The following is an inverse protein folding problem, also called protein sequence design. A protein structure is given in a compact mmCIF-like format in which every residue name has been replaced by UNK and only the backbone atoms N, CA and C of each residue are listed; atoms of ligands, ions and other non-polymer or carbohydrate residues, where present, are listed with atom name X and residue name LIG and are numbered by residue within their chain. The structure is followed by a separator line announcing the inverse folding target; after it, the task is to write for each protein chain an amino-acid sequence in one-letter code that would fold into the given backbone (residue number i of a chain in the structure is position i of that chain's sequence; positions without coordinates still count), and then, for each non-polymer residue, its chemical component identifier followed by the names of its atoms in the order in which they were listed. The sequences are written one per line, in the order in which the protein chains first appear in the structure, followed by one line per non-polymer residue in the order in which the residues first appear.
data_IF_310842882283
#
_entry.id   IF_310842882283
#
_cell.length_a   1.000
_cell.length_b   1.000
_cell.length_c   1.000
_cell.angle_alpha   90.00
_cell.angle_beta   90.00
_cell.angle_gamma   90.00
#
_symmetry.space_group_name_H-M   'P 1'
#
loop_
_entity.id
_entity.type
_entity.pdbx_description
1 polymer ?
#
# COMPACT_ATOMS: atom_id res chain seq x y z
N UNK A 1 14.52 17.73 2.26
CA UNK A 1 13.64 16.32 1.91
C UNK A 1 13.80 15.24 2.81
N UNK A 2 12.53 14.02 2.29
CA UNK A 2 12.80 13.22 3.37
C UNK A 2 13.65 11.78 2.58
N UNK A 3 14.61 10.87 3.60
CA UNK A 3 15.37 10.13 2.75
C UNK A 3 13.93 8.84 2.66
N UNK A 4 15.17 7.47 2.27
CA UNK A 4 14.70 6.56 1.94
C UNK A 4 15.87 5.85 2.58
N UNK A 5 14.99 4.32 3.76
CA UNK A 5 16.20 3.89 4.10
C UNK A 5 15.80 2.51 3.14
N UNK A 6 14.90 1.91 2.89
CA UNK A 6 14.97 1.02 2.06
C UNK A 6 13.70 1.00 1.01
N UNK A 7 13.60 0.21 -0.30
CA UNK A 7 12.73 0.33 -1.34
C UNK A 7 12.78 -1.17 -1.79
N UNK A 8 11.45 -1.55 -1.50
CA UNK A 8 11.30 -2.84 -2.01
C UNK A 8 10.20 -3.40 -3.03
N UNK A 9 10.83 -3.77 -3.89
CA UNK A 9 9.59 -4.71 -4.83
C UNK A 9 8.92 -5.82 -4.67
N UNK A 10 8.20 -5.86 -5.09
CA UNK A 10 7.41 -7.16 -4.46
C UNK A 10 6.35 -7.22 -6.10
N UNK A 11 6.67 -9.07 -6.51
CA UNK A 11 6.27 -9.90 -7.76
C UNK A 11 4.83 -9.89 -7.16
N UNK A 12 3.93 -9.68 -8.26
CA UNK A 12 2.26 -10.04 -8.53
C UNK A 12 1.95 -11.31 -9.41
N UNK A 13 2.45 -11.90 -9.17
CA UNK A 13 2.43 -13.84 -9.24
C UNK A 13 1.32 -14.09 -8.32
N UNK A 14 0.36 -15.26 -8.21
CA UNK A 14 0.17 -15.88 -6.94
C UNK A 14 0.96 -16.50 -6.05
N UNK A 15 2.22 -16.83 -6.63
CA UNK A 15 3.09 -17.44 -6.08
C UNK A 15 4.03 -16.40 -5.68
N UNK A 16 4.90 -15.83 -4.90
CA UNK A 16 5.31 -14.96 -4.45
C UNK A 16 6.44 -15.23 -3.09
N UNK A 17 7.64 -15.01 -3.24
CA UNK A 17 8.98 -15.35 -2.30
C UNK A 17 8.14 -14.43 -0.97
N UNK A 18 7.83 -12.89 -1.62
CA UNK A 18 7.36 -12.33 -0.03
C UNK A 18 5.67 -11.25 -0.72
N UNK A 19 5.21 -11.36 0.27
CA UNK A 19 3.91 -10.46 0.19
C UNK A 19 4.23 -9.35 0.72
N UNK A 20 3.33 -8.30 0.65
CA UNK A 20 3.04 -6.68 1.29
C UNK A 20 3.46 -6.91 2.92
N UNK A 21 2.75 -8.04 3.28
CA UNK A 21 3.14 -8.04 4.72
C UNK A 21 3.85 -8.78 5.16
N UNK A 22 4.66 -9.19 4.52
CA UNK A 22 6.02 -9.46 5.39
C UNK A 22 7.07 -8.49 5.28
N UNK A 23 6.74 -8.01 3.98
CA UNK A 23 8.00 -6.54 4.26
C UNK A 23 7.10 -5.46 5.41
N UNK A 24 6.35 -5.00 5.11
CA UNK A 24 5.76 -4.18 6.65
C UNK A 24 5.98 -4.54 7.80
N UNK A 25 5.66 -5.94 7.72
CA UNK A 25 6.52 -6.61 9.34
C UNK A 25 7.77 -6.46 9.74
N UNK A 26 8.84 -6.84 8.94
CA UNK A 26 10.18 -5.94 8.46
C UNK A 26 10.52 -4.71 8.55
N UNK A 27 9.31 -4.04 8.33
CA UNK A 27 9.74 -2.45 8.60
C UNK A 27 9.40 -1.63 9.73
N UNK A 28 8.35 -2.58 10.57
CA UNK A 28 8.14 -2.04 12.00
C UNK A 28 8.94 -2.32 12.78
N UNK A 29 10.23 -3.23 12.95
CA UNK A 29 11.10 -3.35 13.37
C UNK A 29 12.62 -2.83 13.47
N UNK A 30 12.52 -2.30 11.84
CA UNK A 30 13.85 -1.19 11.32
C UNK A 30 13.47 0.26 12.11
N UNK A 31 14.73 0.28 12.89
CA UNK A 31 14.76 1.46 13.72
C UNK A 31 15.23 2.50 12.13
N UNK A 32 15.72 2.39 11.22
CA UNK A 32 16.01 3.34 10.07
C UNK A 32 14.54 3.84 9.93
N UNK A 33 13.58 3.25 9.88
CA UNK A 33 12.15 3.29 9.18
C UNK A 33 10.96 4.20 10.27
N UNK A 34 10.40 4.92 9.99
CA UNK A 34 9.65 6.30 10.57
C UNK A 34 8.12 5.98 10.17
N UNK A 35 8.48 5.47 8.69
CA UNK A 35 7.27 5.36 8.37
C UNK A 35 6.75 4.45 7.03
N UNK A 36 5.89 3.97 6.17
CA UNK A 36 6.16 3.09 5.54
C UNK A 36 5.07 3.74 3.94
N UNK A 37 5.28 3.58 3.04
CA UNK A 37 5.40 4.14 1.65
C UNK A 37 4.74 2.87 0.85
N UNK A 38 3.53 2.63 0.78
CA UNK A 38 2.93 1.36 -0.06
C UNK A 38 2.12 2.08 -1.35
N UNK A 39 2.74 1.49 -2.52
CA UNK A 39 2.42 1.44 -3.55
C UNK A 39 1.82 0.05 -4.32
N UNK A 40 0.37 0.55 -4.51
CA UNK A 40 -0.14 -0.47 -5.02
C UNK A 40 -1.44 -0.31 -6.57
N UNK A 41 -1.53 -1.31 -6.86
CA UNK A 41 -2.56 -1.24 -7.88
C UNK A 41 -3.76 -2.20 -7.74
N UNK A 42 -4.62 -2.34 -8.80
CA UNK A 42 -5.75 -3.43 -9.02
C UNK A 42 -5.56 -4.71 -9.31
N UNK A 43 -5.97 -5.77 -8.17
CA UNK A 43 -6.10 -6.74 -8.05
C UNK A 43 -5.60 -7.33 -7.16
N UNK A 44 -5.79 -8.79 -7.05
CA UNK A 44 -5.24 -9.01 -5.41
C UNK A 44 -5.76 -8.96 -4.30
N UNK A 45 -5.17 -9.55 -3.16
CA UNK A 45 -5.74 -9.17 -2.00
C UNK A 45 -4.98 -8.59 -1.15
N UNK A 46 -3.27 -8.53 -1.43
CA UNK A 46 -2.40 -8.47 -1.05
C UNK A 46 -1.93 -6.95 -0.31
N UNK A 47 -2.56 -5.82 -0.45
CA UNK A 47 -2.52 -4.63 -0.34
C UNK A 47 -3.76 -4.32 1.29
N UNK A 48 -4.68 -4.68 0.68
CA UNK A 48 -5.86 -4.99 2.07
C UNK A 48 -5.57 -5.87 3.06
N UNK A 49 -4.75 -7.39 2.76
CA UNK A 49 -3.75 -8.02 3.87
C UNK A 49 -3.09 -7.11 4.75
N UNK A 50 -2.21 -6.40 4.04
CA UNK A 50 -1.29 -5.89 5.07
C UNK A 50 -1.60 -5.00 5.49
N UNK A 51 -2.97 -4.23 5.30
CA UNK A 51 -3.45 -3.21 5.99
C UNK A 51 -3.90 -3.76 7.14
N UNK A 52 -4.72 -4.62 7.16
CA UNK A 52 -5.09 -5.87 8.04
C UNK A 52 -3.89 -6.01 9.21
N UNK A 53 -3.42 -6.39 8.66
CA UNK A 53 -1.99 -6.63 9.63
C UNK A 53 -1.73 -5.27 10.48
N UNK A 54 -1.83 -4.39 9.24
CA UNK A 54 -0.78 -3.37 10.32
C UNK A 54 -1.48 -2.88 11.27
N UNK A 55 -2.89 -2.87 11.42
CA UNK A 55 -4.34 -2.29 11.95
C UNK A 55 -4.29 -2.94 13.32
N UNK A 56 -3.61 -4.05 13.26
CA UNK A 56 -3.39 -5.15 14.74
C UNK A 56 -2.16 -5.34 15.37
N UNK A 57 -1.13 -4.72 14.74
CA UNK A 57 -0.14 -5.16 15.34
C UNK A 57 1.46 -4.00 14.69
N UNK A 58 1.29 -2.98 14.12
CA UNK A 58 1.58 -1.89 13.47
C UNK A 58 1.79 -0.01 14.37
N UNK A 59 2.88 0.12 15.02
CA UNK A 59 2.49 1.70 15.25
C UNK A 59 3.13 2.54 14.47
N UNK A 60 3.74 2.11 13.47
CA UNK A 60 4.84 3.22 12.20
C UNK A 60 3.43 3.33 11.42
N UNK A 61 3.26 4.75 11.09
CA UNK A 61 2.10 4.72 9.99
C UNK A 61 2.85 4.14 9.10
N UNK A 62 1.22 4.14 8.07
CA UNK A 62 1.52 3.38 6.54
C UNK A 62 0.51 4.55 5.70
N UNK A 63 1.50 5.14 4.81
CA UNK A 63 1.01 5.92 3.62
C UNK A 63 0.52 5.05 2.34
N UNK A 64 -0.80 4.64 2.04
CA UNK A 64 -0.81 3.94 1.08
C UNK A 64 -1.02 5.23 -0.51
N UNK A 65 -0.86 4.54 -1.71
CA UNK A 65 -1.49 5.07 -3.08
C UNK A 65 -2.11 3.70 -3.88
N UNK A 66 -3.14 3.57 -4.54
CA UNK A 66 -3.42 2.84 -5.35
C UNK A 66 -3.97 2.85 -6.54
N UNK A 67 -2.94 2.71 -7.50
CA UNK A 67 -3.15 2.99 -9.00
C UNK A 67 -4.43 2.25 -9.57
N UNK A 68 -5.07 2.63 -10.07
CA UNK A 68 -6.38 2.20 -11.38
C UNK A 68 -7.61 2.88 -11.08
N UNK A 69 -7.62 3.94 -10.29
CA UNK A 69 -9.25 4.49 -9.56
C UNK A 69 -10.22 4.44 -11.18
N UNK A 70 -9.82 4.37 -11.92
CA UNK A 70 -10.70 4.76 -13.20
C UNK A 70 -10.92 2.92 -14.02
N UNK A 71 -9.73 2.13 -13.48
CA UNK A 71 -9.94 0.89 -14.62
C UNK A 71 -11.00 -0.19 -14.23
N UNK A 72 -11.58 -0.65 -15.70
CA UNK A 72 -12.71 -1.34 -15.50
C UNK A 72 -12.99 -2.12 -15.19
N UNK A 73 -13.87 -2.98 -14.85
CA UNK A 73 -14.13 -4.53 -13.68
C UNK A 73 -13.78 -5.64 -15.04
N UNK A 74 -13.02 -6.37 -14.85
CA UNK A 74 -12.96 -7.49 -15.57
C UNK A 74 -11.82 -7.42 -17.08
N UNK A 75 -11.27 -6.25 -17.04
CA UNK A 75 -9.92 -5.76 -17.63
C UNK A 75 -8.73 -5.79 -17.47
N UNK A 76 -7.99 -6.22 -18.06
CA UNK A 76 -6.33 -6.52 -17.62
C UNK A 76 -5.96 -5.36 -17.74
N UNK A 77 -4.68 -4.43 -17.36
CA UNK A 77 -4.39 -3.31 -17.36
C UNK A 77 -3.24 -3.28 -16.97
N UNK A 78 -2.16 -3.49 -18.02
CA UNK A 78 -1.08 -3.41 -18.69
C UNK A 78 -0.30 -4.92 -18.11
N UNK A 79 -0.47 -5.83 -17.03
CA UNK A 79 -0.48 -7.26 -16.94
C UNK A 79 -1.30 -7.75 -16.08
N UNK A 80 -1.22 -9.64 -16.47
CA UNK A 80 -1.89 -9.98 -15.88
C UNK A 80 -2.51 -10.53 -14.71
N UNK A 81 -1.72 -9.52 -13.83
CA UNK A 81 -2.26 -9.52 -12.29
C UNK A 81 -2.89 -7.85 -11.95
N UNK A 82 -3.00 -7.31 -13.19
CA UNK A 82 -3.36 -6.02 -12.75
C UNK A 82 -4.86 -5.95 -13.69
N UNK A 83 -5.84 -7.73 -12.75
CA UNK A 83 -7.14 -7.34 -13.17
C UNK A 83 -8.47 -7.44 -11.79
N UNK A 84 -9.64 -6.89 -11.88
CA UNK A 84 -10.40 -7.42 -10.96
C UNK A 84 -11.62 -8.15 -11.13
N UNK A 85 -11.09 -8.98 -10.30
CA UNK A 85 -11.79 -10.12 -11.13
C UNK A 85 -12.44 -10.29 -9.22
N UNK A 86 -12.42 -9.87 -8.06
CA UNK A 86 -13.18 -10.09 -7.39
C UNK A 86 -13.36 -8.79 -6.64
N UNK A 87 -14.38 -8.84 -5.45
CA UNK A 87 -14.95 -7.84 -4.21
C UNK A 87 -13.72 -7.52 -3.46
N UNK A 88 -13.09 -6.20 -3.39
CA UNK A 88 -11.82 -5.65 -2.13
C UNK A 88 -10.72 -5.75 -3.63
N UNK A 89 -10.74 -6.19 -4.51
CA UNK A 89 -9.57 -6.21 -6.05
C UNK A 89 -9.44 -4.63 -6.49
N UNK A 90 -10.86 -4.02 -6.80
CA UNK A 90 -10.71 -2.34 -7.31
C UNK A 90 -10.14 -1.94 -6.70
N UNK A 91 -9.13 -0.65 -7.26
CA UNK A 91 -8.58 0.43 -6.38
C UNK A 91 -9.63 0.92 -5.15
N UNK A 92 -10.86 1.47 -5.96
CA UNK A 92 -11.82 1.99 -5.12
C UNK A 92 -12.11 1.66 -3.79
N UNK A 93 -12.59 -0.15 -3.69
CA UNK A 93 -12.89 -0.84 -2.67
C UNK A 93 -11.29 -1.12 -2.08
N UNK A 94 -10.40 -1.11 -2.91
CA UNK A 94 -8.82 -1.40 -1.82
C UNK A 94 -8.61 0.07 -0.81
N UNK A 95 -9.16 1.39 -1.48
CA UNK A 95 -8.69 2.47 -0.89
C UNK A 95 -9.66 2.53 0.38
N UNK A 96 -11.15 2.48 -0.12
CA UNK A 96 -11.82 2.39 1.21
C UNK A 96 -11.69 1.42 2.69
N UNK A 97 -11.10 -0.19 2.19
CA UNK A 97 -10.89 -1.25 3.21
C UNK A 97 -9.59 -0.66 3.40
N UNK A 98 -8.48 -0.15 2.87
CA UNK A 98 -7.20 0.29 3.91
C UNK A 98 -7.33 1.39 4.27
N UNK A 99 -8.25 2.57 4.11
CA UNK A 99 -8.69 3.39 5.05
C UNK A 99 -9.15 3.15 6.88
N UNK A 100 -10.11 2.24 6.41
CA UNK A 100 -10.66 1.30 7.77
C UNK A 100 -9.10 0.64 8.24
N UNK A 101 -8.52 -0.22 7.76
CA UNK A 101 -6.96 0.06 8.40
C UNK A 101 -6.52 0.89 8.87
N UNK A 102 -6.31 1.70 9.00
CA UNK A 102 -5.85 3.02 8.84
C UNK A 102 -4.84 3.74 8.52
N UNK A 103 -5.00 2.70 7.21
CA UNK A 103 -3.43 3.76 5.86
C UNK A 103 -4.18 4.83 5.58
N UNK A 104 -3.38 5.95 5.33
CA UNK A 104 -3.35 6.81 5.26
C UNK A 104 -3.03 7.62 3.85
N UNK A 105 -4.43 7.31 2.46
CA UNK A 105 -4.12 7.28 1.70
C UNK A 105 -3.79 8.71 0.63
N UNK A 106 -2.61 8.59 -0.22
CA UNK A 106 -2.52 9.49 -0.94
C UNK A 106 -3.17 9.45 -2.57
N UNK A 107 -3.87 10.70 -2.74
CA UNK A 107 -4.82 10.41 -3.67
C UNK A 107 -4.32 10.64 -5.43
N UNK A 108 -3.10 10.59 -5.74
CA UNK A 108 -2.36 10.95 -6.45
C UNK A 108 -0.87 10.83 -6.62
N UNK A 109 0.11 10.65 -7.19
CA UNK A 109 1.70 10.08 -7.28
C UNK A 109 1.86 11.52 -7.21
N UNK A 110 1.58 12.60 -7.39
CA UNK A 110 1.87 13.98 -7.37
C UNK A 110 2.34 14.95 -6.23
N UNK A 111 1.55 13.96 -5.17
CA UNK A 111 1.35 14.84 -3.36
C UNK A 111 2.01 13.00 -2.95
N UNK A 112 2.11 12.35 -3.21
CA UNK A 112 2.44 11.65 -2.23
C UNK A 112 4.21 12.06 -1.28
N UNK A 113 4.58 13.08 -1.66
CA UNK A 113 5.48 12.99 -0.84
C UNK A 113 5.37 14.13 -0.10
N UNK A 114 4.38 15.30 -0.09
CA UNK A 114 3.57 15.91 1.00
C UNK A 114 3.04 15.00 1.58
N UNK A 115 2.03 14.25 1.80
CA UNK A 115 1.68 13.32 2.59
C UNK A 115 2.57 12.51 3.37
N UNK A 116 3.50 12.08 2.81
CA UNK A 116 4.04 11.29 4.02
C UNK A 116 5.28 12.70 4.61
N UNK A 117 5.21 13.87 4.29
CA UNK A 117 5.73 14.69 4.88
C UNK A 117 4.90 15.19 6.33
N UNK A 118 3.89 15.48 5.72
CA UNK A 118 2.49 15.57 6.97
C UNK A 118 2.53 14.53 7.97
N UNK A 119 2.76 13.15 7.65
CA UNK A 119 2.26 12.30 8.45
C UNK A 119 3.48 12.69 9.33
N UNK A 120 5.00 12.84 9.18
CA UNK A 120 5.95 12.79 10.14
C UNK A 120 5.58 13.69 11.14
N UNK A 121 5.88 14.74 10.16
CA UNK A 121 5.50 16.13 11.08
C UNK A 121 4.51 16.17 12.08
N UNK A 122 3.28 14.94 11.96
CA UNK A 122 2.36 15.35 12.80
C UNK A 122 2.69 13.75 14.28
N UNK A 123 3.92 13.47 13.72
CA UNK A 123 3.89 12.44 14.88
C UNK A 123 4.98 13.19 16.34
N UNK A 124 5.58 14.45 15.73
CA UNK A 124 5.97 15.36 16.70
C UNK A 124 5.59 15.90 17.91
#
# INVERSE_FOLDING_TARGET
GIGISTSVGIGCDPINGSSFRDIIEKFETDDETDAVLMIGEIGGPQEVAAGEFAKENMKKPIIGYIAGLTAPKGRVMGHAGAIVSAYGESAVEKVELLQECGVIISKNPSVMGETVKQVLNSKT
#
